data_IF_563145694131
#
_entry.id   IF_563145694131
#
_cell.length_a   1.000
_cell.length_b   1.000
_cell.length_c   1.000
_cell.angle_alpha   90.00
_cell.angle_beta   90.00
_cell.angle_gamma   90.00
#
_symmetry.space_group_name_H-M   'P 1'
#
loop_
_entity.id
_entity.type
_entity.pdbx_description
1 polymer ?
#
# COMPACT_ATOMS: atom_id res chain seq x y z
N UNK A 1 -10.42 -4.37 6.73
CA UNK A 1 -9.95 -5.59 7.80
C UNK A 1 -8.25 -6.21 7.86
N UNK A 2 -8.04 -6.15 6.80
CA UNK A 2 -6.85 -6.80 5.82
C UNK A 2 -5.63 -6.46 7.13
N UNK A 3 -5.27 -5.42 7.21
CA UNK A 3 -4.51 -5.02 7.60
C UNK A 3 -4.21 -5.53 9.42
N UNK A 4 -5.74 -5.30 9.75
CA UNK A 4 -5.42 -6.20 11.55
C UNK A 4 -5.18 -7.73 11.69
N UNK A 5 -6.39 -8.54 10.13
CA UNK A 5 -6.04 -9.80 10.52
C UNK A 5 -4.49 -9.76 9.92
N UNK A 6 -3.85 -9.64 9.11
CA UNK A 6 -2.37 -9.84 8.90
C UNK A 6 -1.72 -9.80 10.01
N UNK A 7 -1.80 -8.31 10.62
CA UNK A 7 -1.14 -8.04 11.69
C UNK A 7 -0.91 -9.36 13.15
N UNK A 8 -2.46 -9.49 12.98
CA UNK A 8 -2.93 -11.02 13.92
C UNK A 8 -2.05 -12.19 13.93
N UNK A 9 -1.97 -12.40 12.58
CA UNK A 9 -1.18 -13.75 12.03
C UNK A 9 0.51 -13.21 11.70
N UNK A 10 1.18 -12.37 12.49
CA UNK A 10 2.12 -12.02 12.45
C UNK A 10 2.84 -10.91 11.41
N UNK A 11 2.04 -10.32 10.11
CA UNK A 11 2.47 -9.65 9.27
C UNK A 11 2.52 -8.43 9.65
N UNK A 12 2.91 -7.79 9.99
CA UNK A 12 3.50 -6.34 10.87
C UNK A 12 4.04 -5.18 9.92
N UNK A 13 4.10 -5.87 8.10
CA UNK A 13 4.57 -4.61 7.19
C UNK A 13 3.53 -4.10 6.25
N UNK A 14 2.20 -4.85 6.44
CA UNK A 14 0.63 -4.67 5.71
C UNK A 14 0.62 -3.01 5.90
N UNK A 15 -0.31 -2.75 5.06
CA UNK A 15 -0.90 -1.10 5.14
C UNK A 15 -1.89 -1.49 3.73
N UNK A 16 -3.19 -0.23 3.66
CA UNK A 16 -4.00 -0.24 3.28
C UNK A 16 -4.42 0.88 3.03
N UNK A 17 -4.45 1.30 1.43
CA UNK A 17 -5.56 2.89 1.04
C UNK A 17 -7.05 2.72 1.68
N UNK A 18 -7.26 4.00 1.85
CA UNK A 18 -8.67 4.00 2.40
C UNK A 18 -9.97 4.44 1.58
N UNK A 19 -10.08 2.92 0.80
CA UNK A 19 -11.12 3.03 -0.05
C UNK A 19 -11.53 3.47 -1.82
N UNK A 20 -10.08 3.82 -2.18
CA UNK A 20 -9.50 4.03 -3.16
C UNK A 20 -8.44 3.72 -3.89
N UNK A 21 -8.32 4.21 -5.26
CA UNK A 21 -7.54 3.21 -5.93
C UNK A 21 -6.00 4.15 -5.76
N UNK A 22 -5.09 2.95 -5.43
CA UNK A 22 -3.61 3.72 -4.75
C UNK A 22 -3.19 4.94 -5.84
N UNK A 23 -2.68 6.04 -5.19
CA UNK A 23 -2.57 7.03 -5.72
C UNK A 23 -0.91 7.57 -5.71
N UNK A 24 -0.52 8.27 -6.93
CA UNK A 24 0.67 8.54 -6.92
C UNK A 24 1.68 9.35 -5.73
N UNK A 25 1.04 9.57 -4.62
CA UNK A 25 1.32 10.32 -3.62
C UNK A 25 1.36 8.98 -2.64
N UNK A 26 0.70 7.72 -2.56
CA UNK A 26 0.49 6.98 -1.85
C UNK A 26 1.85 6.27 -2.03
N UNK A 27 2.14 5.74 -3.57
CA UNK A 27 3.48 5.15 -3.92
C UNK A 27 4.30 6.20 -3.71
N UNK A 28 4.42 7.35 -3.65
CA UNK A 28 5.84 7.90 -2.97
C UNK A 28 5.94 7.73 -1.20
N UNK A 29 5.04 7.65 -0.98
CA UNK A 29 4.92 7.84 1.05
C UNK A 29 5.63 6.37 1.32
N UNK A 30 5.42 5.23 0.31
CA UNK A 30 5.59 3.87 0.63
C UNK A 30 7.50 3.79 -0.22
N UNK A 31 7.67 4.40 -1.01
CA UNK A 31 9.34 5.07 -1.72
C UNK A 31 9.73 5.54 -0.65
N UNK A 32 9.66 6.11 0.11
CA UNK A 32 10.40 7.10 1.09
C UNK A 32 10.40 5.77 3.03
N UNK A 33 9.71 4.56 3.07
CA UNK A 33 10.06 3.83 4.20
C UNK A 33 10.51 2.96 3.47
N UNK A 34 10.26 2.20 2.48
CA UNK A 34 11.13 0.88 1.71
C UNK A 34 11.47 0.70 0.12
N UNK A 35 12.45 -0.13 0.37
CA UNK A 35 12.80 0.04 -1.74
C UNK A 35 11.72 -1.03 -2.24
N UNK A 36 11.06 -1.57 -1.77
CA UNK A 36 10.11 -3.01 -2.24
C UNK A 36 8.86 -2.81 -1.90
N UNK A 37 7.88 -2.44 -2.94
CA UNK A 37 6.76 -2.59 -2.41
C UNK A 37 5.79 -3.92 -3.01
N UNK A 38 4.91 -4.42 -2.46
CA UNK A 38 3.96 -5.57 -3.07
C UNK A 38 2.96 -5.10 -2.78
N UNK A 39 2.11 -5.20 -3.98
CA UNK A 39 0.93 -4.52 -3.89
C UNK A 39 0.24 -5.85 -4.43
N UNK A 40 -1.00 -6.28 -3.47
CA UNK A 40 -1.70 -7.54 -3.17
C UNK A 40 -3.35 -7.07 -3.82
N UNK A 41 -4.11 -7.71 -4.81
CA UNK A 41 -5.04 -7.35 -5.01
C UNK A 41 -5.80 -8.59 -5.13
N UNK A 42 -7.25 -8.26 -4.97
CA UNK A 42 -8.24 -9.88 -5.48
C UNK A 42 -8.32 -10.32 -6.54
N UNK A 43 -8.14 -11.54 -7.03
CA UNK A 43 -7.97 -12.44 -7.99
C UNK A 43 -9.09 -12.15 -8.96
N UNK A 44 -10.41 -11.45 -8.96
CA UNK A 44 -10.90 -10.62 -9.85
C UNK A 44 -10.47 -9.30 -10.67
N UNK A 45 -11.89 -9.90 -11.40
CA UNK A 45 -11.37 -8.53 -12.41
C UNK A 45 -11.77 -6.84 -11.96
N UNK A 46 -12.13 -6.49 -10.81
CA UNK A 46 -11.83 -5.05 -10.28
C UNK A 46 -10.36 -4.87 -9.44
N UNK A 47 -10.21 -6.33 -9.02
CA UNK A 47 -8.90 -6.38 -8.63
C UNK A 47 -7.58 -6.28 -9.66
N UNK A 48 -7.73 -6.54 -10.80
CA UNK A 48 -6.86 -6.51 -11.77
C UNK A 48 -6.92 -4.98 -12.59
N UNK A 49 -8.20 -4.72 -12.66
CA UNK A 49 -8.48 -2.89 -12.92
C UNK A 49 -7.90 -2.22 -11.83
N UNK A 50 -7.48 -2.20 -10.67
CA UNK A 50 -6.94 -1.56 -9.58
C UNK A 50 -5.55 -1.49 -9.46
N UNK A 51 -5.00 -3.20 -9.59
CA UNK A 51 -3.54 -3.47 -10.06
C UNK A 51 -3.29 -2.60 -11.61
N UNK A 52 -3.81 -2.58 -12.38
CA UNK A 52 -3.49 -1.86 -13.64
C UNK A 52 -3.29 -0.18 -13.28
N UNK A 53 -3.94 0.79 -12.54
CA UNK A 53 -4.18 1.78 -11.91
C UNK A 53 -2.82 1.64 -11.13
N UNK A 54 -2.47 1.77 -10.19
CA UNK A 54 -1.44 1.43 -9.44
C UNK A 54 0.18 1.30 -9.87
N UNK A 55 -0.02 0.38 -11.10
CA UNK A 55 1.28 0.28 -11.95
C UNK A 55 0.94 1.96 -12.66
N UNK A 56 0.58 2.38 -13.45
CA UNK A 56 0.30 3.29 -13.85
C UNK A 56 0.73 4.54 -12.84
N UNK A 57 0.17 4.55 -11.48
CA UNK A 57 0.54 5.75 -10.63
C UNK A 57 2.14 5.45 -10.21
N UNK A 58 2.99 4.38 -9.87
CA UNK A 58 3.74 4.07 -10.03
C UNK A 58 4.76 4.48 -11.02
N UNK A 59 4.67 3.93 -12.04
CA UNK A 59 6.01 4.40 -13.22
C UNK A 59 6.73 5.71 -13.07
N UNK A 60 6.12 6.85 -12.58
CA UNK A 60 6.83 8.00 -12.72
C UNK A 60 7.74 8.02 -11.55
N UNK A 61 7.62 7.13 -10.54
CA UNK A 61 8.49 7.20 -9.49
C UNK A 61 9.52 6.13 -9.34
N UNK A 62 9.36 5.05 -10.28
CA UNK A 62 10.33 3.67 -10.26
C UNK A 62 11.86 4.37 -10.66
N UNK A 63 12.54 4.91 -10.12
CA UNK A 63 13.94 4.85 -9.97
C UNK A 63 15.02 4.00 -9.87
N UNK A 64 15.71 4.11 -9.99
CA UNK A 64 16.97 2.68 -9.98
C UNK A 64 16.94 1.71 -8.64
N UNK A 65 17.00 0.80 -8.38
CA UNK A 65 16.90 0.23 -6.63
C UNK A 65 15.77 0.42 -6.41
N UNK A 66 14.40 1.13 -6.67
CA UNK A 66 12.79 0.76 -6.00
C UNK A 66 12.50 -0.45 -7.03
N UNK A 67 11.57 -1.06 -6.07
CA UNK A 67 10.78 -2.45 -6.78
C UNK A 67 9.49 -2.40 -6.33
N UNK A 68 8.74 -2.56 -7.44
CA UNK A 68 6.83 -2.69 -7.47
C UNK A 68 6.67 -4.11 -7.66
N UNK A 69 6.05 -4.94 -6.60
CA UNK A 69 5.82 -6.13 -7.28
C UNK A 69 4.35 -6.34 -7.19
N UNK A 70 3.54 -7.56 -7.87
CA UNK A 70 2.27 -7.71 -7.88
C UNK A 70 1.22 -9.12 -7.68
N UNK A 71 0.43 -9.12 -6.29
CA UNK A 71 0.29 -10.64 -6.12
C UNK A 71 -1.34 -10.11 -6.64
N UNK A 72 -1.84 -11.78 -6.94
CA UNK A 72 -3.70 -11.41 -6.96
C UNK A 72 -4.24 -12.79 -6.49
N UNK A 73 -4.91 -12.60 -5.53
CA UNK A 73 -5.10 -13.96 -4.68
C UNK A 73 -5.91 -14.81 -5.36
N UNK A 74 -6.24 -15.66 -4.95
CA UNK A 74 -7.50 -16.53 -5.75
C UNK A 74 -8.47 -15.79 -5.50
N UNK A 75 -9.62 -16.79 -6.72
CA UNK A 75 -10.62 -16.32 -6.96
C UNK A 75 -11.36 -16.12 -5.36
N UNK A 76 -12.28 -15.36 -4.75
CA UNK A 76 -12.62 -15.14 -3.80
C UNK A 76 -12.29 -14.82 -2.22
N UNK A 77 -10.84 -14.78 -2.15
CA UNK A 77 -10.05 -14.47 -1.32
C UNK A 77 -9.55 -13.30 -1.21
N UNK A 78 -9.63 -12.68 -0.06
CA UNK A 78 -8.93 -11.33 0.38
C UNK A 78 -7.78 -11.89 1.12
N UNK A 79 -6.95 -10.76 1.81
CA UNK A 79 -5.92 -10.58 2.49
C UNK A 79 -6.09 -11.65 4.16
N UNK A 80 -7.39 -11.21 4.41
CA UNK A 80 -7.93 -11.32 5.88
C UNK A 80 -8.46 -12.90 5.72
N UNK A 81 -9.24 -13.50 5.03
CA UNK A 81 -9.67 -14.92 4.44
C UNK A 81 -8.68 -15.80 4.31
N UNK A 82 -8.02 -15.53 3.30
CA UNK A 82 -6.65 -16.10 2.53
C UNK A 82 -5.54 -16.24 4.13
N UNK A 83 -5.12 -15.55 4.61
CA UNK A 83 -4.26 -15.77 5.86
C UNK A 83 -4.64 -16.74 7.22
N UNK A 84 -6.37 -15.99 7.53
CA UNK A 84 -6.71 -17.45 8.54
C UNK A 84 -6.70 -18.86 8.02
N UNK A 85 -6.98 -18.68 6.20
CA UNK A 85 -6.67 -20.57 5.92
C UNK A 85 -5.94 -20.69 5.95
N UNK A 86 -4.39 -20.69 5.67
CA UNK A 86 -3.11 -20.63 5.26
C UNK A 86 -2.42 -20.61 6.21
N UNK A 87 -2.22 -19.70 6.90
CA UNK A 87 -1.42 -19.21 8.14
C UNK A 87 -0.39 -17.78 7.43
N UNK A 88 0.44 -17.44 8.02
CA UNK A 88 1.71 -16.45 7.45
C UNK A 88 2.68 -17.21 7.11
N UNK A 89 3.18 -18.65 7.21
CA UNK A 89 4.13 -19.28 6.66
C UNK A 89 3.89 -19.33 4.63
N UNK A 90 2.37 -19.84 4.51
CA UNK A 90 2.15 -19.92 2.98
C UNK A 90 1.70 -18.44 2.66
N UNK A 91 1.07 -17.31 3.61
CA UNK A 91 1.08 -16.00 2.68
C UNK A 91 2.38 -15.21 2.12
N UNK A 92 3.29 -15.73 3.03
CA UNK A 92 5.04 -15.06 2.81
C UNK A 92 5.50 -16.22 1.61
N UNK A 93 5.35 -17.19 1.42
CA UNK A 93 5.97 -18.17 0.06
C UNK A 93 5.23 -17.01 -0.99
N UNK A 94 3.72 -17.29 -1.05
CA UNK A 94 2.96 -16.77 -2.00
C UNK A 94 3.20 -15.14 -2.31
N UNK A 95 3.77 -14.12 -1.41
CA UNK A 95 4.15 -13.05 -1.26
C UNK A 95 5.44 -13.07 -2.24
N UNK A 96 6.36 -14.35 -1.73
CA UNK A 96 7.80 -14.52 -2.75
C UNK A 96 7.90 -14.58 -4.22
N UNK A 97 6.36 -15.67 -4.83
CA UNK A 97 5.53 -15.41 -5.80
C UNK A 97 5.87 -14.25 -6.72
N UNK A 98 5.36 -13.24 -5.98
CA UNK A 98 4.60 -11.93 -6.78
C UNK A 98 5.53 -11.98 -8.10
N UNK A 99 4.43 -11.35 -8.87
CA UNK A 99 4.71 -10.99 -10.12
C UNK A 99 5.53 -9.55 -9.99
N UNK A 100 6.52 -10.00 -11.13
CA UNK A 100 7.48 -8.46 -11.37
C UNK A 100 6.51 -7.74 -12.02
N UNK A 101 7.01 -5.79 -12.06
CA UNK A 101 6.42 -5.24 -12.63
C UNK A 101 6.52 -5.39 -14.42
N UNK A 102 7.50 -6.02 -14.74
CA UNK A 102 7.62 -6.08 -16.16
C UNK A 102 6.90 -7.49 -16.64
N UNK A 103 6.82 -8.52 -15.47
CA UNK A 103 5.87 -9.22 -16.04
C UNK A 103 4.30 -9.18 -16.03
N UNK A 104 4.22 -8.26 -15.15
CA UNK A 104 2.80 -7.57 -14.80
C UNK A 104 2.22 -7.15 -16.32
N UNK A 105 3.01 -5.91 -16.68
CA UNK A 105 3.24 -4.80 -17.67
C UNK A 105 2.52 -5.80 -18.88
N UNK A 106 3.37 -6.73 -19.33
CA UNK A 106 3.21 -7.50 -20.94
C UNK A 106 2.14 -8.70 -20.27
N UNK A 107 1.82 -9.45 -19.36
CA UNK A 107 0.78 -10.39 -19.14
C UNK A 107 -0.87 -9.15 -19.10
N UNK A 108 -0.36 -7.77 -18.93
CA UNK A 108 -1.44 -6.91 -19.06
C UNK A 108 -1.76 -6.54 -20.64
N UNK A 109 -0.93 -6.24 -21.08
CA UNK A 109 -0.54 -5.75 -22.99
C UNK A 109 -0.58 -7.01 -23.93
N UNK A 110 -0.06 -8.04 -23.70
CA UNK A 110 0.13 -9.20 -24.49
C UNK A 110 -1.53 -9.39 -24.97
N UNK A 111 -2.63 -9.86 -24.34
CA UNK A 111 -3.88 -10.28 -24.91
C UNK A 111 -4.58 -9.12 -25.78
N UNK A 112 -4.08 -8.16 -25.85
CA UNK A 112 -4.47 -6.79 -26.77
C UNK A 112 -4.22 -7.22 -28.14
N UNK A 113 -2.90 -7.62 -28.31
CA UNK A 113 -2.37 -7.39 -29.96
C UNK A 113 -2.50 -9.45 -30.26
N UNK A 114 -1.96 -9.13 -31.58
CA UNK A 114 -1.88 -10.37 -32.57
C UNK A 114 -0.53 -10.33 -32.69
N UNK A 115 0.43 -11.03 -32.72
CA UNK A 115 1.86 -11.54 -32.51
C UNK A 115 2.73 -12.00 -33.68
N UNK A 116 1.72 -12.48 -34.53
CA UNK A 116 1.43 -13.22 -35.66
C UNK A 116 1.22 -11.65 -36.87
N UNK A 117 0.75 -10.96 -36.71
CA UNK A 117 0.62 -9.74 -37.52
C UNK A 117 2.03 -8.99 -37.14
N UNK A 118 2.56 -8.05 -38.35
CA UNK A 118 3.41 -7.25 -37.68
C UNK A 118 2.57 -5.75 -37.58
N UNK A 119 1.26 -5.90 -37.83
CA UNK A 119 0.26 -4.54 -37.09
C UNK A 119 0.22 -4.53 -35.42
N UNK A 120 0.37 -6.10 -34.81
CA UNK A 120 -0.17 -6.23 -34.07
C UNK A 120 1.03 -5.90 -32.97
N UNK A 121 2.24 -6.75 -33.40
CA UNK A 121 3.33 -6.07 -32.81
C UNK A 121 3.78 -4.44 -33.20
N UNK A 122 3.47 -4.12 -33.82
CA UNK A 122 3.80 -2.41 -33.96
C UNK A 122 2.80 -1.98 -32.81
N UNK A 123 1.03 -2.75 -32.86
CA UNK A 123 0.07 -1.88 -31.52
C UNK A 123 0.79 -2.35 -30.42
N UNK A 124 1.99 -3.23 -29.65
CA UNK A 124 2.13 -3.50 -28.40
C UNK A 124 3.68 -2.65 -28.17
N UNK A 125 4.13 -2.19 -29.54
CA UNK A 125 5.57 -1.19 -29.00
C UNK A 125 4.48 0.45 -28.74
N UNK A 126 3.51 0.53 -29.40
CA UNK A 126 2.62 1.91 -29.55
C UNK A 126 2.29 1.76 -27.93
N UNK A 127 1.28 0.63 -27.56
CA UNK A 127 0.71 0.72 -25.97
C UNK A 127 2.44 0.70 -25.07
N UNK A 128 3.37 -0.26 -24.80
CA UNK A 128 4.38 0.36 -23.97
C UNK A 128 5.13 1.61 -24.32
N UNK A 129 5.54 1.35 -24.98
CA UNK A 129 6.19 2.74 -25.33
C UNK A 129 6.17 3.84 -24.29
N UNK A 130 5.06 4.66 -23.99
CA UNK A 130 3.98 5.49 -23.34
C UNK A 130 4.54 5.26 -22.13
N UNK A 131 4.28 4.09 -21.54
CA UNK A 131 4.71 3.63 -20.04
C UNK A 131 5.66 3.04 -19.89
N UNK A 132 6.67 2.86 -20.29
CA UNK A 132 8.20 2.79 -20.27
C UNK A 132 8.91 4.63 -20.02
N UNK A 133 8.59 4.84 -21.05
CA UNK A 133 8.50 6.47 -20.93
C UNK A 133 8.80 7.45 -19.64
N UNK A 134 7.64 6.76 -18.93
CA UNK A 134 7.42 7.36 -17.37
C UNK A 134 8.24 7.26 -16.33
N UNK A 135 8.91 6.21 -16.84
CA UNK A 135 9.62 5.59 -15.65
C UNK A 135 11.06 6.36 -15.47
N UNK A 136 11.50 6.88 -14.50
CA UNK A 136 12.82 7.64 -14.33
C UNK A 136 14.09 6.88 -14.03
N UNK A 137 13.98 5.49 -13.90
CA UNK A 137 15.15 4.73 -13.66
C UNK A 137 15.98 3.96 -14.66
N UNK A 138 17.28 4.74 -15.16
CA UNK A 138 17.91 4.15 -16.33
C UNK A 138 17.89 2.62 -16.82
N UNK A 139 18.22 2.02 -15.89
CA UNK A 139 18.58 0.31 -15.83
C UNK A 139 17.19 -0.09 -15.95
N UNK A 140 15.88 0.09 -15.06
CA UNK A 140 14.87 -0.31 -14.91
C UNK A 140 14.45 -0.02 -17.01
N UNK A 141 14.20 1.08 -16.89
CA UNK A 141 13.74 1.36 -18.35
C UNK A 141 14.67 0.61 -19.31
N UNK A 142 16.05 0.48 -19.49
CA UNK A 142 16.67 -0.29 -20.45
C UNK A 142 15.95 -2.02 -20.45
N UNK A 143 15.86 -2.17 -19.27
CA UNK A 143 14.95 -3.65 -19.56
C UNK A 143 13.93 -4.18 -19.13
N UNK A 144 13.31 -3.02 -19.55
CA UNK A 144 11.75 -3.20 -20.07
C UNK A 144 11.89 -2.88 -22.00
N UNK A 145 12.86 -2.27 -22.05
CA UNK A 145 13.37 -2.02 -23.74
C UNK A 145 13.69 -3.35 -24.14
N UNK A 146 14.40 -3.67 -23.29
CA UNK A 146 14.94 -5.26 -23.69
C UNK A 146 13.72 -6.11 -24.03
N UNK A 147 13.12 -6.48 -22.93
CA UNK A 147 11.76 -7.13 -23.07
C UNK A 147 10.84 -7.05 -24.15
N UNK A 148 10.21 -5.66 -24.21
CA UNK A 148 9.70 -5.48 -25.27
C UNK A 148 10.34 -5.87 -26.81
N UNK A 149 11.79 -5.59 -27.25
CA UNK A 149 12.67 -5.92 -28.23
C UNK A 149 12.20 -7.41 -28.31
N UNK A 150 12.34 -8.34 -27.17
CA UNK A 150 12.36 -9.89 -27.18
C UNK A 150 10.88 -10.32 -27.59
N UNK A 151 9.85 -9.47 -27.01
CA UNK A 151 8.44 -10.21 -27.32
C UNK A 151 8.16 -9.68 -29.17
N UNK A 152 8.72 -8.77 -29.58
CA UNK A 152 8.04 -8.06 -30.83
C UNK A 152 9.59 -8.96 -31.88
N UNK A 153 10.24 -9.52 -31.48
CA UNK A 153 11.42 -10.24 -32.02
C UNK A 153 12.45 -9.19 -33.11
N UNK A 154 12.59 -8.13 -32.31
CA UNK A 154 13.44 -7.06 -33.00
C UNK A 154 14.72 -7.34 -31.76
N UNK A 155 16.10 -8.13 -32.45
CA UNK A 155 17.29 -8.22 -32.09
C UNK A 155 17.90 -7.28 -32.18
N UNK A 156 17.62 -5.76 -32.53
CA UNK A 156 18.23 -4.83 -32.13
C UNK A 156 17.79 -3.38 -31.76
N UNK A 157 18.34 -2.59 -30.62
CA UNK A 157 17.73 -1.55 -29.95
C UNK A 157 17.49 -0.39 -30.99
N UNK A 158 18.54 -0.28 -31.91
CA UNK A 158 18.25 1.06 -33.06
C UNK A 158 16.94 0.63 -33.42
N UNK A 159 16.89 -0.48 -34.34
CA UNK A 159 15.33 -0.53 -34.78
C UNK A 159 13.82 -0.07 -34.22
N UNK A 160 14.16 -0.45 -32.51
CA UNK A 160 13.25 -0.02 -31.57
C UNK A 160 13.17 0.80 -31.63
N UNK A 161 13.86 2.00 -31.51
CA UNK A 161 14.50 2.97 -31.02
C UNK A 161 13.83 4.10 -32.45
N UNK A 162 13.89 3.82 -33.69
CA UNK A 162 13.51 4.27 -34.59
C UNK A 162 11.78 4.06 -34.72
N UNK A 163 11.58 2.99 -34.42
CA UNK A 163 9.92 2.68 -34.22
C UNK A 163 9.13 3.57 -33.14
N UNK A 164 10.03 3.39 -31.47
CA UNK A 164 9.37 4.20 -30.70
C UNK A 164 8.89 5.61 -31.17
N UNK A 165 7.80 6.31 -30.85
CA UNK A 165 7.25 7.76 -31.18
C UNK A 165 8.70 8.02 -31.22
N UNK A 166 8.93 9.03 -31.92
CA UNK A 166 9.67 10.70 -31.57
C UNK A 166 8.98 11.26 -31.03
N UNK A 167 9.98 12.02 -29.88
CA UNK A 167 9.46 12.61 -29.01
C UNK A 167 9.09 13.93 -29.68
N UNK A 168 7.50 14.21 -29.77
CA UNK A 168 6.59 15.43 -29.52
C UNK A 168 7.41 16.07 -28.41
N UNK A 169 8.16 17.37 -28.81
CA UNK A 169 9.03 17.95 -27.60
C UNK A 169 7.70 18.84 -27.41
N UNK A 170 6.20 18.44 -26.53
CA UNK A 170 4.86 18.76 -25.51
C UNK A 170 6.04 19.27 -24.68
N UNK A 171 6.47 20.26 -24.13
CA UNK A 171 6.36 20.24 -22.83
C UNK A 171 5.52 19.50 -21.45
N UNK A 172 5.84 18.53 -21.12
CA UNK A 172 5.22 17.94 -19.61
C UNK A 172 5.15 18.90 -19.11
N UNK A 173 4.41 19.97 -19.11
CA UNK A 173 3.97 20.83 -17.80
C UNK A 173 3.82 20.41 -16.48
N UNK A 174 5.11 20.23 -15.95
CA UNK A 174 4.30 19.84 -14.21
C UNK A 174 3.49 20.71 -14.03
N UNK A 175 2.19 19.94 -13.71
CA UNK A 175 0.90 21.31 -13.16
C UNK A 175 1.77 22.06 -12.01
N UNK A 176 1.86 23.04 -12.87
CA UNK A 176 2.30 24.37 -11.24
C UNK A 176 1.19 24.52 -10.63
N UNK A 177 0.92 23.95 -9.41
CA UNK A 177 0.26 24.25 -8.31
C UNK A 177 0.32 26.09 -7.86
N UNK A 178 -0.41 26.73 -8.95
CA UNK A 178 -0.71 27.44 -8.76
C UNK A 178 -1.90 27.53 -6.95
N UNK A 179 -1.48 28.25 -6.19
CA UNK A 179 -1.75 28.22 -5.04
C UNK A 179 -2.64 29.97 -5.09
N UNK A 180 -3.94 29.44 -5.68
CA UNK A 180 -5.25 30.65 -5.63
C UNK A 180 -5.43 30.70 -3.97
N UNK A 181 -4.57 31.42 -3.13
CA UNK A 181 -5.56 31.53 -1.87
C UNK A 181 -6.44 32.71 -2.28
N UNK A 182 -7.59 32.34 -2.67
CA UNK A 182 -8.77 32.93 -2.67
C UNK A 182 -8.87 33.75 -1.15
N UNK A 183 -8.34 34.51 -0.91
CA UNK A 183 -8.32 35.37 0.45
C UNK A 183 -10.02 35.76 1.21
N UNK A 184 -10.82 35.26 0.76
CA UNK A 184 -12.08 35.34 1.67
C UNK A 184 -12.69 34.56 2.70
N UNK A 185 -12.82 35.43 4.22
CA UNK A 185 -13.74 35.31 5.00
C UNK A 185 -13.09 33.52 5.56
N UNK A 186 -11.86 33.21 6.14
CA UNK A 186 -11.73 32.47 7.39
C UNK A 186 -11.87 33.18 8.73
N UNK A 187 -13.03 33.96 9.15
CA UNK A 187 -13.14 34.55 10.42
C UNK A 187 -14.18 34.03 11.36
N UNK A 188 -14.72 32.84 10.79
CA UNK A 188 -16.18 32.26 11.73
C UNK A 188 -15.72 30.59 12.23
N UNK A 189 -15.26 29.68 11.27
CA UNK A 189 -14.84 28.64 11.27
C UNK A 189 -13.86 28.18 12.27
N UNK A 190 -13.21 28.86 12.80
CA UNK A 190 -11.97 28.77 13.49
C UNK A 190 -12.83 28.51 14.99
N UNK A 191 -13.75 29.03 15.90
CA UNK A 191 -14.05 28.51 17.15
C UNK A 191 -15.28 27.73 16.99
N UNK A 192 -15.89 26.75 16.09
CA UNK A 192 -16.64 25.91 16.16
C UNK A 192 -15.65 25.00 15.91
N UNK A 193 -14.44 24.49 15.43
CA UNK A 193 -13.28 23.62 15.29
C UNK A 193 -12.73 22.93 17.01
N UNK A 194 -12.57 24.21 17.87
CA UNK A 194 -12.36 24.49 19.36
C UNK A 194 -13.26 23.59 19.89
N UNK A 195 -14.59 23.98 19.55
CA UNK A 195 -15.77 23.85 20.69
C UNK A 195 -15.81 21.62 20.50
N UNK A 196 -15.89 21.52 19.17
CA UNK A 196 -15.80 20.11 19.03
C UNK A 196 -14.94 18.95 19.38
N UNK A 197 -13.44 19.78 19.36
CA UNK A 197 -12.21 19.12 20.19
C UNK A 197 -12.61 18.81 21.77
N UNK A 198 -13.00 19.53 22.27
CA UNK A 198 -12.96 19.63 23.79
C UNK A 198 -14.28 18.21 23.95
N UNK A 199 -15.11 18.21 23.20
CA UNK A 199 -16.51 17.06 23.21
C UNK A 199 -15.54 15.58 23.04
N UNK A 200 -14.75 15.38 22.07
CA UNK A 200 -15.04 14.08 21.89
C UNK A 200 -13.43 13.57 22.30
N UNK A 201 -12.17 14.18 22.96
CA UNK A 201 -11.48 13.43 23.91
C UNK A 201 -11.92 12.97 24.98
N UNK A 202 -12.88 13.99 25.83
CA UNK A 202 -13.38 12.99 27.56
C UNK A 202 -14.52 12.03 27.04
N UNK A 203 -15.36 11.81 25.93
CA UNK A 203 -16.01 10.65 25.42
C UNK A 203 -15.32 9.52 25.22
N UNK A 204 -14.61 9.72 24.71
CA UNK A 204 -13.23 8.55 24.61
C UNK A 204 -12.84 8.01 25.42
N UNK A 205 -12.44 9.28 26.56
CA UNK A 205 -11.91 8.81 27.56
C UNK A 205 -12.90 7.95 28.71
N UNK A 206 -13.72 8.20 28.36
CA UNK A 206 -14.69 8.07 29.53
C UNK A 206 -15.54 6.07 28.93
N UNK A 207 -15.44 6.02 27.57
CA UNK A 207 -15.81 5.02 27.23
C UNK A 207 -14.02 3.93 27.16
N UNK A 208 -12.75 4.28 27.36
CA UNK A 208 -11.94 3.57 27.47
C UNK A 208 -11.83 3.05 28.74
N UNK A 209 -12.19 4.06 29.68
CA UNK A 209 -11.81 3.78 31.54
C UNK A 209 -13.31 2.57 31.77
N UNK A 210 -14.77 2.34 30.70
CA UNK A 210 -15.54 1.63 31.04
C UNK A 210 -15.20 -0.28 30.75
N UNK A 211 -14.58 -0.10 29.24
CA UNK A 211 -14.30 -0.81 28.65
C UNK A 211 -13.05 -1.73 29.90
N UNK A 212 -11.68 -1.04 30.26
CA UNK A 212 -10.83 -1.33 31.11
C UNK A 212 -11.32 -1.54 32.60
N UNK A 213 -12.14 -1.08 32.83
CA UNK A 213 -13.09 -1.55 34.10
C UNK A 213 -13.90 -3.17 34.28
N UNK A 214 -14.85 -2.96 33.14
CA UNK A 214 -15.05 -4.19 32.71
C UNK A 214 -14.22 -5.68 32.41
N UNK A 215 -13.11 -5.54 31.83
CA UNK A 215 -11.95 -6.31 31.38
C UNK A 215 -11.19 -6.87 33.13
N UNK A 216 -11.13 -5.94 33.91
CA UNK A 216 -10.39 -5.86 35.44
C UNK A 216 -11.75 -6.52 36.08
N UNK A 217 -12.79 -6.23 36.56
CA UNK A 217 -14.14 -7.30 36.80
C UNK A 217 -14.22 -8.36 36.60
N UNK A 218 -14.12 -8.42 34.97
CA UNK A 218 -13.97 -10.10 34.68
C UNK A 218 -12.52 -10.83 34.62
N UNK A 219 -11.43 -10.34 34.59
CA UNK A 219 -10.30 -10.80 35.31
C UNK A 219 -10.57 -10.94 37.12
N UNK A 220 -11.08 -10.46 37.90
CA UNK A 220 -11.08 -10.31 39.06
C UNK A 220 -12.30 -11.89 39.19
N UNK A 221 -13.17 -11.87 38.65
CA UNK A 221 -14.54 -12.39 38.78
C UNK A 221 -14.18 -14.25 38.24
N UNK A 222 -13.23 -14.07 37.49
CA UNK A 222 -12.11 -15.45 37.10
C UNK A 222 -11.62 -16.09 38.20
N UNK A 223 -10.52 -15.21 38.54
CA UNK A 223 -9.49 -15.33 39.85
C UNK A 223 -10.08 -15.86 41.36
N UNK A 224 -11.64 -15.42 41.19
CA UNK A 224 -12.27 -15.87 43.12
C UNK A 224 -13.08 -17.58 42.57
N UNK A 225 -12.90 -17.80 41.34
CA UNK A 225 -13.27 -19.00 41.47
C UNK A 225 -12.33 -20.28 41.45
N UNK A 226 -11.28 -19.84 41.54
CA UNK A 226 -9.87 -20.73 41.69
C UNK A 226 -9.29 -20.62 42.90
N UNK A 227 -9.23 -20.01 43.83
CA UNK A 227 -8.70 -19.83 44.84
C UNK A 227 -9.64 -20.50 46.46
N UNK A 228 -10.15 -21.81 46.52
CA UNK A 228 -9.89 -22.54 47.64
C UNK A 228 -8.94 -22.35 48.43
N UNK A 229 -9.62 -22.16 49.92
CA UNK A 229 -8.66 -21.88 50.81
C UNK A 229 -8.25 -20.77 51.16
N UNK A 230 -8.53 -19.40 52.20
CA UNK A 230 -8.19 -18.85 52.92
C UNK A 230 -6.84 -18.12 53.31
N UNK A 231 -6.68 -16.95 52.45
CA UNK A 231 -5.57 -16.07 52.80
C UNK A 231 -6.26 -15.09 52.32
N UNK A 232 -6.27 -14.05 53.97
CA UNK A 232 -6.80 -12.61 53.53
C UNK A 232 -5.68 -11.39 52.65
N UNK A 233 -6.69 -11.40 51.32
CA UNK A 233 -6.24 -10.34 50.86
C UNK A 233 -5.61 -8.84 51.52
N UNK A 234 -4.52 -8.23 51.25
CA UNK A 234 -3.86 -7.10 51.58
C UNK A 234 -3.89 -6.31 50.02
N UNK A 235 -4.22 -4.98 49.88
CA UNK A 235 -4.48 -4.31 48.38
C UNK A 235 -3.13 -3.39 48.25
N UNK A 236 -1.69 -3.99 49.03
CA UNK A 236 -0.85 -2.54 48.97
C UNK A 236 0.52 -2.45 48.46
N UNK A 237 0.41 -4.14 47.26
CA UNK A 237 1.32 -4.35 46.91
C UNK A 237 0.99 -4.32 45.20
N UNK A 238 -0.21 -4.31 44.41
CA UNK A 238 0.27 -4.71 43.16
C UNK A 238 -0.19 -3.03 42.26
N UNK A 239 0.81 -1.88 43.07
CA UNK A 239 0.69 -0.68 42.08
C UNK A 239 1.98 -0.13 41.60
N UNK A 240 3.01 -1.04 41.19
CA UNK A 240 4.34 -1.44 40.85
C UNK A 240 4.80 -1.58 39.92
N UNK A 241 3.50 -1.73 38.60
CA UNK A 241 3.85 -2.57 37.45
C UNK A 241 3.17 -1.73 36.32
N UNK A 242 2.62 -0.35 36.85
CA UNK A 242 2.28 0.90 35.38
C UNK A 242 2.91 1.85 35.40
N UNK A 243 4.30 1.54 35.83
CA UNK A 243 5.19 2.88 35.75
C UNK A 243 6.60 2.53 34.93
N UNK A 244 6.39 2.22 33.94
CA UNK A 244 7.16 1.68 32.56
C UNK A 244 6.26 1.95 31.47
N UNK A 245 6.24 2.89 30.99
CA UNK A 245 5.28 3.51 29.50
C UNK A 245 5.03 4.53 29.68
N UNK A 246 6.24 5.65 30.11
CA UNK A 246 5.93 7.04 29.82
C UNK A 246 7.24 7.64 29.53
N UNK A 247 8.76 7.27 29.47
CA UNK A 247 9.31 7.37 29.04
C UNK A 247 10.52 7.30 27.47
N UNK A 248 9.68 7.68 26.47
CA UNK A 248 10.63 8.84 25.13
C UNK A 248 10.39 10.16 24.85
N UNK A 249 11.57 10.14 24.28
CA UNK A 249 11.25 12.23 24.87
C UNK A 249 10.49 13.08 23.83
N UNK A 250 10.40 14.04 23.64
CA UNK A 250 9.59 15.21 22.58
C UNK A 250 10.37 15.37 21.52
N UNK A 251 10.11 14.68 20.01
CA UNK A 251 10.42 15.10 18.86
C UNK A 251 10.97 16.84 19.45
N UNK A 252 12.10 17.74 19.16
CA UNK A 252 12.29 19.13 19.08
C UNK A 252 12.08 19.27 17.28
N UNK A 253 11.46 20.33 16.69
CA UNK A 253 10.82 20.84 15.49
C UNK A 253 12.29 20.43 14.81
#
# INVERSE_FOLDING_TARGET
MDVVALAQFGVDYAVASLGTSTTSEQIQQLFRVTEQVVCCYDGDRAGRDAAWRALENALPYLQDGRQIKFIFLPDGEDPDSYIRQFGQEKFEAYINQAQSLTDFLFAHLSPQVDFSSQEGKTKLIALAAPLIRQIPGDALRMALRNSLAQRVGILDQSQLDELLPKETNAPITKPRMENKIKKHQCGLLFHYYYKIHIWSVEFLLLEYRHYAMKQALNYCSNSVHSAGNGKVFRPDKYWSIFEIASIAPPLKF
#
